data_IF_205326936122
#
_entry.id   IF_205326936122
#
_cell.length_a   1.000
_cell.length_b   1.000
_cell.length_c   1.000
_cell.angle_alpha   90.00
_cell.angle_beta   90.00
_cell.angle_gamma   90.00
#
_symmetry.space_group_name_H-M   'P 1'
#
loop_
_entity.id
_entity.type
_entity.pdbx_description
1 polymer ?
#
# COMPACT_ATOMS: atom_id res chain seq x y z
N UNK A 1 -2.74 17.02 4.60
CA UNK A 1 -2.33 17.40 5.82
C UNK A 1 -1.22 16.89 6.16
N UNK A 2 -0.25 17.92 6.79
CA UNK A 2 1.16 17.43 6.81
C UNK A 2 0.48 16.98 8.74
N UNK A 3 1.95 16.42 8.91
CA UNK A 3 1.73 15.58 10.30
C UNK A 3 2.95 15.62 11.15
N UNK A 4 3.58 16.22 12.23
CA UNK A 4 4.75 16.01 12.84
C UNK A 4 4.67 16.43 14.34
N UNK A 5 5.18 15.69 14.67
CA UNK A 5 5.19 15.73 16.44
C UNK A 5 4.04 15.89 16.85
N UNK A 6 2.79 14.89 16.62
CA UNK A 6 1.57 14.94 17.07
C UNK A 6 0.93 16.39 16.63
N UNK A 7 1.17 17.59 15.95
CA UNK A 7 0.60 18.63 15.09
C UNK A 7 0.18 17.95 13.87
N UNK A 8 -1.02 18.38 13.94
CA UNK A 8 -1.61 17.95 12.69
C UNK A 8 -2.32 19.63 11.19
N UNK A 9 -1.82 20.07 10.23
CA UNK A 9 -1.49 20.90 10.03
C UNK A 9 -2.49 20.88 8.53
N UNK A 10 -3.31 21.25 7.78
CA UNK A 10 -3.71 21.35 6.62
C UNK A 10 -2.76 22.15 5.40
N UNK A 11 -1.83 21.31 4.93
CA UNK A 11 -1.16 21.90 3.54
C UNK A 11 -1.57 22.79 2.35
N UNK A 12 -2.60 21.64 2.08
CA UNK A 12 -3.27 22.64 0.71
C UNK A 12 -4.71 22.52 0.84
N UNK A 13 -6.11 23.09 0.62
CA UNK A 13 -7.07 22.83 0.36
C UNK A 13 -7.47 23.16 -0.96
N UNK A 14 -8.21 22.14 -2.19
CA UNK A 14 -8.62 23.16 -3.17
C UNK A 14 -10.11 22.31 -3.66
N UNK A 15 -10.74 23.75 -4.09
CA UNK A 15 -11.97 23.13 -4.75
C UNK A 15 -11.92 22.02 -5.69
N UNK A 16 -12.62 20.90 -6.18
CA UNK A 16 -12.26 20.38 -7.32
C UNK A 16 -13.54 20.80 -8.30
N UNK A 17 -13.06 21.71 -9.24
CA UNK A 17 -14.19 21.68 -10.02
C UNK A 17 -13.93 21.02 -11.05
N UNK A 18 -13.71 19.73 -11.75
CA UNK A 18 -13.05 18.80 -12.90
C UNK A 18 -12.59 19.56 -13.88
N UNK A 19 -12.23 20.58 -13.90
CA UNK A 19 -11.02 20.76 -14.98
C UNK A 19 -9.78 20.29 -15.18
N UNK A 20 -9.59 20.11 -13.53
CA UNK A 20 -8.13 19.22 -13.95
C UNK A 20 -8.45 17.84 -13.18
N UNK A 21 -7.78 16.62 -13.38
CA UNK A 21 -7.32 15.57 -12.86
C UNK A 21 -7.36 15.57 -11.14
N UNK A 22 -8.00 14.73 -10.68
CA UNK A 22 -7.59 15.00 -9.22
C UNK A 22 -5.81 14.29 -8.70
N UNK A 23 -5.43 14.06 -9.79
CA UNK A 23 -4.09 13.18 -9.84
C UNK A 23 -2.96 14.49 -10.19
N UNK A 24 -3.85 15.36 -11.29
CA UNK A 24 -2.83 16.42 -11.45
C UNK A 24 -2.71 17.16 -10.40
N UNK A 25 -3.98 17.63 -9.80
CA UNK A 25 -3.73 18.85 -8.52
C UNK A 25 -2.84 17.92 -7.44
N UNK A 26 -2.70 16.42 -7.33
CA UNK A 26 -1.62 16.07 -6.04
C UNK A 26 -0.10 16.47 -6.53
N UNK A 27 -0.18 16.29 -8.07
CA UNK A 27 1.33 16.19 -8.88
C UNK A 27 1.37 17.65 -8.59
N UNK A 28 0.79 18.50 -8.86
CA UNK A 28 0.87 20.06 -8.49
C UNK A 28 1.18 20.45 -6.97
N UNK A 29 0.42 19.91 -5.84
CA UNK A 29 0.87 19.86 -4.41
C UNK A 29 2.45 19.31 -4.32
N UNK A 30 3.08 18.76 -5.05
CA UNK A 30 4.16 17.19 -4.96
C UNK A 30 5.14 18.68 -5.50
N UNK A 31 4.60 19.24 -6.87
CA UNK A 31 5.83 20.31 -7.42
C UNK A 31 6.01 21.31 -6.05
N UNK A 32 5.21 21.87 -5.49
CA UNK A 32 5.42 23.18 -4.41
C UNK A 32 5.88 22.48 -3.57
N UNK A 33 6.30 21.80 -2.60
CA UNK A 33 6.59 20.62 -1.08
C UNK A 33 8.12 21.00 -1.53
N UNK A 34 8.27 21.73 -0.31
CA UNK A 34 10.24 21.52 -0.59
C UNK A 34 10.62 20.21 -0.29
N UNK A 35 11.86 19.90 -0.78
CA UNK A 35 12.56 18.66 -0.73
C UNK A 35 12.81 18.04 0.98
N UNK A 36 11.93 17.01 1.28
CA UNK A 36 11.92 16.26 2.50
C UNK A 36 13.16 16.69 3.36
N UNK A 37 13.65 17.28 4.84
CA UNK A 37 14.69 17.44 5.19
C UNK A 37 15.03 16.20 6.51
N UNK A 38 14.13 15.28 6.61
CA UNK A 38 14.58 14.49 7.25
C UNK A 38 13.80 12.96 6.96
N UNK A 39 13.62 12.09 7.37
CA UNK A 39 12.73 11.10 6.92
C UNK A 39 11.02 11.14 7.20
N UNK A 40 10.40 11.23 5.73
CA UNK A 40 9.34 11.60 5.94
C UNK A 40 8.49 11.00 4.67
N UNK A 41 7.20 10.75 5.28
CA UNK A 41 6.23 9.75 4.39
C UNK A 41 4.93 10.58 3.71
N UNK A 42 4.80 10.26 2.61
CA UNK A 42 3.35 10.49 2.04
C UNK A 42 2.62 9.48 1.64
N UNK A 43 1.47 9.62 2.57
CA UNK A 43 0.81 9.04 2.75
C UNK A 43 -0.70 8.43 2.07
N UNK A 44 -1.25 7.86 0.88
CA UNK A 44 -2.31 8.14 0.13
C UNK A 44 -3.02 7.12 0.12
N UNK A 45 -4.65 6.78 -0.06
CA UNK A 45 -5.43 5.98 -0.49
C UNK A 45 -5.22 5.17 -1.45
N UNK A 46 -6.26 4.28 -1.86
CA UNK A 46 -5.52 3.54 -3.53
C UNK A 46 -6.55 4.54 -5.02
N UNK A 47 -7.19 4.82 -4.44
CA UNK A 47 -6.96 6.55 -5.63
C UNK A 47 -6.06 7.02 -6.15
N UNK A 48 -5.09 7.10 -5.14
CA UNK A 48 -3.33 8.24 -5.32
C UNK A 48 -2.52 7.02 -5.37
N UNK A 49 -2.68 5.75 -5.23
CA UNK A 49 -1.75 4.48 -5.79
C UNK A 49 -1.57 4.21 -7.10
N UNK A 50 -0.31 4.83 -7.46
CA UNK A 50 0.01 5.62 -9.31
C UNK A 50 1.52 5.90 -9.03
N UNK A 51 2.08 4.94 -9.92
CA UNK A 51 3.65 5.05 -10.35
C UNK A 51 3.67 7.16 -10.43
N UNK A 52 2.96 7.46 -11.14
CA UNK A 52 3.11 9.31 -11.27
C UNK A 52 2.66 10.36 -9.98
N UNK A 53 2.18 9.70 -9.56
CA UNK A 53 2.10 9.97 -8.08
C UNK A 53 3.02 9.69 -7.16
N UNK A 54 3.49 8.76 -6.62
CA UNK A 54 4.28 8.22 -6.13
C UNK A 54 6.10 8.85 -6.30
N UNK A 55 6.01 9.05 -7.68
CA UNK A 55 7.65 9.57 -8.13
C UNK A 55 7.86 10.61 -7.63
N UNK A 56 6.22 11.80 -8.00
CA UNK A 56 6.20 13.18 -7.94
C UNK A 56 6.98 13.43 -6.22
N UNK A 57 6.25 12.51 -5.56
CA UNK A 57 6.72 12.62 -4.02
C UNK A 57 8.40 11.98 -3.81
N UNK A 58 8.80 10.95 -4.28
CA UNK A 58 9.71 10.29 -4.36
C UNK A 58 10.90 11.20 -4.93
N UNK A 59 10.68 12.08 -6.06
CA UNK A 59 11.78 13.18 -6.13
C UNK A 59 11.90 13.94 -5.03
N UNK A 60 10.76 14.38 -4.25
CA UNK A 60 11.16 15.71 -3.29
C UNK A 60 11.57 14.38 -1.93
N UNK A 61 12.27 13.17 -1.44
CA UNK A 61 12.81 12.38 -1.00
C UNK A 61 11.82 11.81 -0.20
N UNK A 62 10.71 11.72 -0.01
CA UNK A 62 9.57 11.24 0.38
C UNK A 62 9.74 9.78 0.15
N UNK A 63 9.66 8.87 1.52
CA UNK A 63 8.93 7.78 1.22
C UNK A 63 7.73 7.16 0.57
N UNK A 64 6.88 6.52 -0.35
CA UNK A 64 5.53 6.66 -0.79
C UNK A 64 5.15 5.35 0.31
N UNK A 65 3.66 5.21 0.60
CA UNK A 65 3.02 4.20 1.16
C UNK A 65 1.07 4.78 0.83
N UNK A 66 0.90 3.64 -0.03
CA UNK A 66 -0.53 3.71 -0.58
C UNK A 66 -1.14 2.95 -0.61
N UNK A 67 -2.35 2.69 -0.05
CA UNK A 67 -3.55 1.94 -0.18
C UNK A 67 -3.44 1.07 -1.29
N UNK A 68 -3.66 -0.44 -1.83
CA UNK A 68 -3.73 -0.92 -2.54
C UNK A 68 -4.94 -1.58 -3.40
N UNK A 69 -5.46 -1.37 -4.44
CA UNK A 69 -6.81 -1.46 -4.99
C UNK A 69 -6.68 -2.95 -4.72
N UNK A 70 -7.82 -4.00 -4.39
CA UNK A 70 -7.72 -5.43 -4.60
C UNK A 70 -7.64 -5.97 -5.93
N UNK A 71 -7.94 -5.39 -7.09
CA UNK A 71 -8.24 -5.68 -8.30
C UNK A 71 -6.89 -5.70 -9.03
N UNK A 72 -5.84 -5.15 -8.38
CA UNK A 72 -4.09 -4.54 -8.73
C UNK A 72 -3.59 -6.38 -8.96
N UNK A 73 -3.11 -6.18 -9.92
CA UNK A 73 -1.98 -7.10 -10.94
C UNK A 73 -0.87 -7.24 -10.32
N UNK A 74 -0.54 -8.71 -9.86
CA UNK A 74 0.97 -8.66 -9.36
C UNK A 74 1.37 -9.86 -9.96
N UNK A 75 2.83 -10.14 -9.67
CA UNK A 75 3.54 -11.62 -10.66
C UNK A 75 4.40 -12.23 -9.83
N UNK A 76 3.33 -12.72 -8.36
CA UNK A 76 3.72 -14.08 -7.80
C UNK A 76 4.60 -15.02 -8.99
N UNK A 77 6.00 -15.37 -8.50
CA UNK A 77 5.73 -16.45 -9.48
C UNK A 77 6.32 -16.39 -11.07
N UNK A 78 5.88 -14.74 -10.98
CA UNK A 78 5.87 -14.47 -12.72
C UNK A 78 4.53 -15.19 -13.31
N UNK A 79 3.50 -15.11 -12.36
CA UNK A 79 2.34 -15.96 -12.76
C UNK A 79 1.24 -14.45 -12.70
N UNK A 80 0.82 -14.14 -13.93
CA UNK A 80 -0.07 -13.07 -13.39
C UNK A 80 -1.57 -13.02 -12.58
N UNK A 81 -1.64 -12.55 -11.26
CA UNK A 81 -3.36 -12.43 -11.22
C UNK A 81 -3.26 -11.59 -9.98
N UNK A 82 -4.65 -11.48 -9.39
CA UNK A 82 -4.93 -10.42 -8.85
C UNK A 82 -4.27 -10.68 -7.26
N UNK A 83 -3.85 -9.32 -6.58
CA UNK A 83 -3.32 -9.19 -5.45
C UNK A 83 -4.54 -10.22 -4.21
N UNK A 84 -6.03 -9.43 -4.58
CA UNK A 84 -7.01 -10.48 -3.77
C UNK A 84 -6.84 -11.98 -3.95
N UNK A 85 -6.56 -12.18 -4.98
CA UNK A 85 -6.84 -13.79 -5.44
C UNK A 85 -5.22 -14.51 -5.12
N UNK A 86 -4.24 -14.12 -4.90
CA UNK A 86 -3.27 -14.24 -4.39
C UNK A 86 -3.47 -14.10 -3.19
N UNK A 87 -4.07 -12.98 -2.18
CA UNK A 87 -4.25 -12.93 -0.38
C UNK A 87 -4.98 -13.81 -0.32
N UNK A 88 -5.91 -14.99 -1.13
CA UNK A 88 -7.06 -16.11 -0.56
C UNK A 88 -5.82 -17.49 -0.12
N UNK A 89 -4.77 -17.28 -1.31
CA UNK A 89 -3.75 -18.46 -1.39
C UNK A 89 -2.78 -19.00 -0.04
N UNK A 90 -2.27 -17.45 0.15
CA UNK A 90 -1.32 -17.40 1.24
C UNK A 90 -1.57 -18.70 2.56
N UNK A 91 -0.96 -19.37 2.94
CA UNK A 91 -1.39 -20.00 4.44
C UNK A 91 -0.25 -19.58 5.40
N UNK A 92 -0.58 -19.93 6.79
CA UNK A 92 0.08 -19.93 7.37
C UNK A 92 1.14 -20.46 7.79
N UNK A 93 1.28 -21.63 7.21
CA UNK A 93 2.78 -22.29 7.17
C UNK A 93 3.60 -21.93 6.22
N UNK A 94 3.18 -20.88 5.15
CA UNK A 94 4.11 -19.93 4.71
C UNK A 94 5.41 -19.51 4.96
N UNK A 95 6.38 -20.06 4.74
CA UNK A 95 7.75 -19.62 5.16
C UNK A 95 7.87 -17.82 5.29
N UNK A 96 7.32 -17.20 4.30
CA UNK A 96 7.44 -15.99 4.22
C UNK A 96 6.70 -15.19 5.06
N UNK A 97 5.07 -16.36 5.48
CA UNK A 97 4.85 -15.48 6.69
C UNK A 97 5.48 -15.12 7.73
N UNK A 98 5.36 -13.85 8.70
CA UNK A 98 5.42 -13.32 9.48
C UNK A 98 4.49 -12.78 10.75
N UNK A 99 4.65 -13.25 12.21
CA UNK A 99 3.80 -12.93 12.75
C UNK A 99 3.89 -11.66 13.17
N UNK A 100 3.46 -10.46 13.72
CA UNK A 100 4.38 -8.90 13.80
C UNK A 100 2.82 -8.52 15.59
N UNK A 101 3.31 -7.80 15.86
CA UNK A 101 2.52 -7.20 16.93
C UNK A 101 2.93 -5.44 16.62
N UNK A 102 1.59 -5.07 16.42
CA UNK A 102 1.63 -3.42 15.76
C UNK A 102 0.75 -3.17 17.42
N UNK A 103 1.22 -2.15 18.28
CA UNK A 103 -0.19 -1.61 19.09
C UNK A 103 -1.29 -2.63 20.31
N UNK A 104 -0.41 -3.78 20.70
CA UNK A 104 -0.72 -4.26 20.95
C UNK A 104 -1.48 -5.52 20.56
N UNK A 105 -2.12 -5.56 19.03
CA UNK A 105 -2.80 -6.85 18.03
C UNK A 105 -1.67 -7.26 17.49
N UNK A 106 -2.00 -8.88 16.95
CA UNK A 106 -1.42 -9.55 16.29
C UNK A 106 -1.51 -9.47 14.79
N UNK A 107 -0.32 -9.57 14.10
CA UNK A 107 -1.34 -9.61 12.02
C UNK A 107 -0.13 -11.03 11.69
N UNK A 108 -0.62 -11.37 11.00
CA UNK A 108 0.22 -12.57 10.03
C UNK A 108 0.47 -11.43 8.62
N UNK A 109 1.74 -11.13 8.32
CA UNK A 109 2.13 -10.36 7.77
C UNK A 109 3.04 -11.15 6.44
N UNK A 110 2.73 -10.83 5.39
CA UNK A 110 3.35 -11.72 4.11
C UNK A 110 3.76 -10.35 3.28
N UNK A 111 5.55 -10.16 2.57
CA UNK A 111 6.10 -9.16 2.13
C UNK A 111 6.16 -9.47 0.56
N UNK A 112 5.23 -9.29 -0.30
CA UNK A 112 5.70 -9.39 -1.36
C UNK A 112 6.88 -8.34 -2.01
N UNK A 113 7.81 -8.95 -2.92
CA UNK A 113 8.84 -7.55 -3.42
C UNK A 113 8.82 -8.06 -4.81
N UNK A 114 8.59 -7.77 -6.24
CA UNK A 114 8.51 -7.90 -7.38
C UNK A 114 7.86 -7.01 -7.96
N UNK A 115 7.40 -6.92 -9.15
CA UNK A 115 6.54 -5.91 -10.24
C UNK A 115 5.16 -6.10 -9.57
N UNK A 116 4.88 -4.94 -9.57
CA UNK A 116 3.47 -4.43 -9.47
C UNK A 116 2.92 -3.91 -10.64
N UNK A 117 1.88 -4.04 -11.51
CA UNK A 117 1.64 -3.46 -12.38
C UNK A 117 1.39 -2.01 -12.53
N UNK A 118 2.12 -1.11 -13.52
CA UNK A 118 2.51 0.31 -13.54
C UNK A 118 3.31 0.91 -12.28
N UNK A 119 3.80 0.07 -11.47
CA UNK A 119 4.79 0.15 -10.28
C UNK A 119 6.01 -0.37 -10.12
N UNK A 120 7.10 -0.10 -10.63
CA UNK A 120 8.03 -0.55 -10.90
C UNK A 120 8.56 -0.62 -9.00
N UNK A 121 9.50 -1.49 -8.52
CA UNK A 121 10.11 -1.28 -7.40
C UNK A 121 9.74 -1.10 -6.02
N UNK A 122 7.99 -2.17 -6.35
CA UNK A 122 7.15 -1.40 -5.05
C UNK A 122 7.33 -3.32 -4.11
N UNK A 123 7.31 -2.62 -2.71
CA UNK A 123 6.55 -4.02 -1.68
C UNK A 123 5.64 -3.60 -1.38
N UNK A 124 4.80 -4.83 -1.26
CA UNK A 124 3.13 -5.09 -1.43
C UNK A 124 2.93 -6.01 -0.03
N UNK A 125 2.63 -5.29 1.08
CA UNK A 125 2.05 -6.12 2.47
C UNK A 125 0.85 -6.59 2.34
N UNK A 126 0.73 -7.40 2.61
CA UNK A 126 -0.29 -8.40 3.13
C UNK A 126 -0.45 -8.94 4.75
N UNK A 127 -1.41 -8.21 5.40
CA UNK A 127 -1.83 -8.29 6.40
C UNK A 127 -3.18 -8.86 6.63
N UNK A 128 -3.14 -9.53 8.01
CA UNK A 128 -4.00 -10.38 8.13
C UNK A 128 -4.17 -10.17 9.90
N UNK A 129 -5.26 -9.98 10.61
CA UNK A 129 -5.62 -9.77 12.18
C UNK A 129 -5.40 -12.01 12.13
N UNK A 130 -4.57 -12.20 13.41
CA UNK A 130 -4.91 -13.42 13.82
C UNK A 130 -6.01 -13.98 13.57
N UNK A 131 -7.03 -13.50 14.28
CA UNK A 131 -8.01 -13.95 14.06
C UNK A 131 -9.07 -14.32 13.14
N UNK A 132 -8.55 -13.76 11.80
CA UNK A 132 -9.38 -13.48 10.98
C UNK A 132 -8.53 -14.83 9.75
N UNK A 133 -6.98 -15.07 10.20
CA UNK A 133 -5.96 -16.14 9.42
C UNK A 133 -6.92 -17.10 9.76
N UNK A 134 -7.05 -17.30 11.53
CA UNK A 134 -7.52 -18.59 11.49
C UNK A 134 -8.58 -19.44 10.83
N UNK A 135 -9.51 -18.35 10.84
CA UNK A 135 -10.83 -18.61 10.11
C UNK A 135 -10.82 -19.11 8.37
N UNK A 136 -9.86 -18.54 7.88
CA UNK A 136 -8.97 -19.27 6.59
C UNK A 136 -8.67 -20.73 6.26
N UNK A 137 -7.98 -20.67 7.56
CA UNK A 137 -7.36 -22.39 7.20
C UNK A 137 -8.26 -23.80 7.35
N UNK A 138 -9.66 -22.93 8.38
CA UNK A 138 -10.47 -24.36 9.22
C UNK A 138 -11.59 -24.42 8.07
N UNK A 139 -11.83 -23.61 6.76
CA UNK A 139 -12.92 -23.86 5.81
C UNK A 139 -12.13 -24.77 4.98
N UNK A 140 -12.11 -26.08 5.26
CA UNK A 140 -12.02 -26.49 3.32
C UNK A 140 -12.97 -26.36 2.27
N UNK A 141 -14.12 -25.67 2.85
CA UNK A 141 -15.52 -26.31 2.11
C UNK A 141 -15.98 -25.14 2.00
N UNK A 142 -15.36 -24.08 2.07
CA UNK A 142 -15.97 -22.55 1.87
C UNK A 142 -15.63 -22.01 0.45
N UNK A 143 -16.43 -21.98 -0.75
CA UNK A 143 -16.22 -20.74 -1.51
C UNK A 143 -16.57 -19.50 -0.46
N UNK A 144 -15.65 -18.63 -0.75
CA UNK A 144 -16.07 -17.45 -0.10
C UNK A 144 -17.19 -16.86 -0.64
N UNK A 145 -18.06 -16.36 -0.12
CA UNK A 145 -19.15 -15.92 0.42
C UNK A 145 -18.22 -14.25 0.41
N UNK A 146 -18.00 -13.24 -0.03
CA UNK A 146 -17.49 -12.07 -0.53
C UNK A 146 -17.44 -11.08 1.43
N UNK A 147 -17.57 -11.85 1.88
CA UNK A 147 -17.76 -11.60 3.35
C UNK A 147 -16.13 -11.20 3.52
N UNK A 148 -16.23 -9.70 3.49
CA UNK A 148 -15.21 -8.67 4.21
C UNK A 148 -14.06 -9.51 4.92
N UNK A 149 -13.49 -11.08 4.15
CA UNK A 149 -11.79 -11.16 4.89
C UNK A 149 -11.10 -10.12 3.73
N UNK A 150 -11.43 -8.63 4.03
CA UNK A 150 -10.47 -8.23 3.35
C UNK A 150 -9.42 -8.01 3.96
N UNK A 151 -8.07 -8.02 3.54
CA UNK A 151 -6.52 -7.81 4.09
C UNK A 151 -6.85 -6.69 4.59
N UNK A 152 -7.22 -5.89 5.51
CA UNK A 152 -7.34 -4.71 5.91
C UNK A 152 -6.54 -3.46 5.35
N UNK A 153 -5.15 -4.07 5.12
CA UNK A 153 -4.03 -2.95 4.49
C UNK A 153 -3.05 -3.76 3.54
N UNK A 154 -3.41 -3.06 2.01
CA UNK A 154 -2.21 -3.18 1.04
C UNK A 154 -1.86 -2.04 1.24
N UNK A 155 -0.34 -2.33 1.58
CA UNK A 155 0.25 -1.18 1.19
C UNK A 155 1.50 -1.47 0.46
N UNK A 156 1.45 -0.33 -0.20
CA UNK A 156 2.93 -0.30 -1.12
C UNK A 156 3.78 0.57 -0.60
N UNK A 157 5.18 0.02 -0.85
CA UNK A 157 6.73 1.27 0.10
C UNK A 157 7.30 0.66 -1.09
N UNK A 158 7.50 2.26 -1.82
CA UNK A 158 8.21 2.70 -2.42
C UNK A 158 9.34 3.27 -2.28
N UNK A 159 10.51 2.99 -2.25
CA UNK A 159 11.66 3.68 -1.92
C UNK A 159 13.19 3.69 -2.96
N UNK A 160 13.59 5.06 -3.40
CA UNK A 160 14.38 5.65 -4.12
C UNK A 160 15.52 4.64 -3.93
N UNK A 161 16.45 3.56 -4.52
CA UNK A 161 17.39 3.39 -4.25
C UNK A 161 17.87 4.21 -5.00
N UNK A 162 18.91 5.00 -4.17
CA UNK A 162 20.57 5.08 -4.23
C UNK A 162 21.43 4.35 -4.97
N UNK A 163 21.47 3.90 -6.26
CA UNK A 163 22.73 3.44 -6.23
C UNK A 163 24.09 4.52 -5.71
N UNK A 164 24.65 3.90 -4.86
CA UNK A 164 26.16 4.54 -4.03
C UNK A 164 27.21 3.94 -5.42
#
# INVERSE_FOLDING_TARGET
MLSCNRIILNYAVSLYDKSRSKIQIVQEIAKELPIAPVISYFICDSWYTSAKVMDSFIQKGFYTIGALKTNRIIYPCRIRQKASEFALHLKRSDPKVNLVTVGGREFYVYRYENELNDIPNAAVIFSYPREAFARIEDDHCFRPKLVEVCPRFFFIIKKMFFRL
#
